data_IF_355255414860
#
_entry.id   IF_355255414860
#
_cell.length_a   1.000
_cell.length_b   1.000
_cell.length_c   1.000
_cell.angle_alpha   90.00
_cell.angle_beta   90.00
_cell.angle_gamma   90.00
#
_symmetry.space_group_name_H-M   'P 1'
#
loop_
_entity.id
_entity.type
_entity.pdbx_description
1 polymer ?
#
# COMPACT_ATOMS: atom_id res chain seq x y z
N UNK A 1 -13.40 33.61 53.17
CA UNK A 1 -14.01 35.06 52.38
C UNK A 1 -12.52 35.87 52.66
N UNK A 2 -12.13 36.80 51.44
CA UNK A 2 -12.51 36.96 49.95
C UNK A 2 -10.91 37.39 48.92
N UNK A 3 -10.77 36.54 48.18
CA UNK A 3 -11.17 37.05 46.48
C UNK A 3 -10.86 38.79 46.86
N UNK A 4 -9.55 39.17 46.30
CA UNK A 4 -9.09 40.22 45.12
C UNK A 4 -8.67 39.78 44.11
N UNK A 5 -9.08 40.03 42.97
CA UNK A 5 -8.40 40.08 41.61
C UNK A 5 -7.49 41.12 40.65
N UNK A 6 -6.37 41.54 40.37
CA UNK A 6 -5.98 42.18 39.22
C UNK A 6 -4.80 41.89 38.61
N UNK A 7 -4.81 40.86 37.31
CA UNK A 7 -4.55 41.96 36.38
C UNK A 7 -2.85 41.82 35.82
N UNK A 8 -2.65 41.00 34.68
CA UNK A 8 -1.27 40.94 34.04
C UNK A 8 -0.89 42.13 33.58
N UNK A 9 0.47 42.32 33.52
CA UNK A 9 0.50 43.03 31.92
C UNK A 9 1.40 41.63 30.96
N UNK A 10 0.68 41.46 29.84
CA UNK A 10 1.26 41.02 28.49
C UNK A 10 1.01 42.26 27.79
N UNK A 11 2.06 42.55 27.29
CA UNK A 11 2.18 43.32 25.92
C UNK A 11 3.34 44.58 26.07
N UNK A 12 4.29 44.07 25.52
CA UNK A 12 5.59 45.12 24.91
C UNK A 12 6.38 44.74 24.12
N UNK A 13 6.91 43.90 22.59
CA UNK A 13 7.21 44.01 21.97
C UNK A 13 6.19 43.80 20.62
N UNK A 14 5.44 44.19 20.39
CA UNK A 14 4.91 44.93 18.54
C UNK A 14 5.95 45.68 18.05
N UNK A 15 6.52 45.70 17.45
CA UNK A 15 7.70 46.52 16.19
C UNK A 15 9.04 45.75 16.07
N UNK A 16 9.05 45.40 14.98
CA UNK A 16 10.27 44.93 14.51
C UNK A 16 9.70 44.49 12.95
N UNK A 17 8.98 45.21 12.08
CA UNK A 17 9.01 44.56 10.31
C UNK A 17 10.14 44.79 9.66
N UNK A 18 10.57 43.41 9.04
CA UNK A 18 11.27 43.03 8.49
C UNK A 18 10.98 41.89 8.09
N UNK A 19 10.15 41.42 7.23
CA UNK A 19 9.81 40.02 6.29
C UNK A 19 11.55 39.76 6.27
N UNK A 20 11.67 38.67 5.98
CA UNK A 20 12.53 37.82 5.36
C UNK A 20 11.90 36.02 5.73
N UNK A 21 11.94 35.43 4.74
CA UNK A 21 10.92 33.92 4.92
C UNK A 21 11.96 32.96 5.84
N UNK A 22 12.07 32.79 7.05
CA UNK A 22 12.78 31.49 7.52
C UNK A 22 11.60 29.97 7.18
N UNK A 23 12.23 29.93 6.53
CA UNK A 23 11.99 28.09 6.08
C UNK A 23 12.14 27.14 6.95
N UNK A 24 11.17 26.80 7.82
CA UNK A 24 11.25 25.55 8.26
C UNK A 24 10.94 23.92 8.20
N UNK A 25 12.49 23.48 7.84
CA UNK A 25 11.80 22.20 6.67
C UNK A 25 11.01 21.02 7.97
N UNK A 26 9.58 21.36 7.38
CA UNK A 26 8.60 20.36 7.63
C UNK A 26 8.93 18.76 7.43
N UNK A 27 9.03 18.25 8.25
CA UNK A 27 9.64 16.58 8.12
C UNK A 27 8.42 16.13 7.51
N UNK A 28 9.11 15.45 6.28
CA UNK A 28 8.29 14.19 5.64
C UNK A 28 8.73 13.12 5.99
N UNK A 29 8.07 11.90 6.36
CA UNK A 29 8.40 10.44 6.98
C UNK A 29 8.36 10.15 5.45
N UNK A 30 9.57 9.79 5.01
CA UNK A 30 9.63 8.87 3.82
C UNK A 30 10.23 7.53 4.24
N UNK A 31 9.27 6.78 3.78
CA UNK A 31 9.69 5.14 3.89
C UNK A 31 9.90 4.36 2.24
N UNK A 32 11.29 4.60 1.99
CA UNK A 32 12.10 3.70 1.28
C UNK A 32 12.99 2.64 1.42
N UNK A 33 12.40 1.71 0.93
CA UNK A 33 13.57 0.30 1.23
C UNK A 33 14.63 0.71 0.87
N UNK A 34 15.70 0.44 1.56
CA UNK A 34 17.44 0.39 0.98
C UNK A 34 17.47 -0.86 -0.23
N UNK A 35 18.32 -0.47 -1.34
CA UNK A 35 18.79 -1.24 -2.19
C UNK A 35 19.47 -2.05 -1.27
N UNK A 36 19.42 -3.34 -2.15
CA UNK A 36 20.59 -4.85 -1.66
C UNK A 36 21.81 -4.74 -1.86
N UNK A 37 22.65 -4.17 -0.92
CA UNK A 37 24.23 -4.27 -1.64
C UNK A 37 24.85 -5.63 -1.83
N UNK A 38 25.21 -5.87 -2.72
CA UNK A 38 25.83 -6.89 -3.07
C UNK A 38 27.85 -7.24 -2.50
N UNK A 39 27.79 -8.17 -2.51
CA UNK A 39 29.64 -8.60 -1.54
C UNK A 39 30.10 -8.77 -2.84
N UNK A 40 30.83 -7.78 -3.27
CA UNK A 40 32.14 -7.88 -3.90
C UNK A 40 33.45 -8.96 -2.54
N UNK A 41 33.87 -9.97 -3.35
CA UNK A 41 34.46 -10.74 -2.92
C UNK A 41 36.18 -9.70 -3.64
N UNK A 42 37.05 -9.81 -2.16
CA UNK A 42 38.05 -8.85 -2.88
C UNK A 42 39.40 -10.00 -2.67
N UNK A 43 39.45 -10.11 -3.97
CA UNK A 43 41.10 -10.82 -4.48
C UNK A 43 42.44 -9.74 -3.82
N UNK A 44 43.32 -10.45 -3.45
CA UNK A 44 44.77 -9.66 -3.19
C UNK A 44 45.63 -9.53 -4.11
N UNK A 45 46.13 -8.41 -3.76
CA UNK A 45 47.74 -8.23 -4.80
C UNK A 45 48.11 -7.04 -3.70
N UNK A 46 49.52 -6.94 -3.68
CA UNK A 46 50.57 -6.86 -2.81
C UNK A 46 50.94 -5.55 -2.46
N UNK A 47 51.26 -5.08 -1.37
CA UNK A 47 51.90 -3.92 -0.85
C UNK A 47 52.66 -2.84 -1.38
N UNK A 48 52.58 -1.71 -1.19
CA UNK A 48 53.51 -0.63 -1.89
C UNK A 48 54.18 -0.20 -0.52
N UNK A 49 55.04 0.27 -0.99
CA UNK A 49 56.41 1.12 -0.41
C UNK A 49 55.89 2.56 0.28
N UNK A 50 56.19 2.60 1.75
CA UNK A 50 56.32 3.25 2.44
C UNK A 50 56.23 5.20 1.99
N UNK A 51 55.45 5.85 2.20
CA UNK A 51 55.55 6.89 1.93
C UNK A 51 54.71 7.90 2.97
N UNK A 52 55.36 8.99 3.37
CA UNK A 52 54.98 9.70 4.37
C UNK A 52 54.31 10.49 4.83
N UNK A 53 53.17 10.58 4.16
CA UNK A 53 52.39 11.47 3.98
C UNK A 53 51.09 11.36 4.93
N UNK A 54 50.39 11.80 6.00
CA UNK A 54 49.50 12.09 6.84
C UNK A 54 48.39 11.19 6.38
N UNK A 55 47.82 9.44 6.17
CA UNK A 55 46.75 9.23 5.24
C UNK A 55 45.55 9.56 5.73
N UNK A 56 44.96 10.02 5.07
CA UNK A 56 43.72 11.03 5.62
C UNK A 56 42.88 9.87 5.91
N UNK A 57 42.55 10.03 7.63
CA UNK A 57 41.92 9.14 8.25
C UNK A 57 40.84 8.71 7.45
N UNK A 58 40.40 7.44 7.19
CA UNK A 58 38.75 6.91 6.76
C UNK A 58 37.89 6.65 7.76
N UNK A 59 36.76 7.96 7.85
CA UNK A 59 35.48 8.08 8.53
C UNK A 59 35.05 6.73 8.21
N UNK A 60 34.88 6.13 9.27
CA UNK A 60 33.53 5.14 9.08
C UNK A 60 31.99 5.58 9.37
N UNK A 61 31.14 4.62 8.64
CA UNK A 61 30.20 5.33 8.27
C UNK A 61 29.10 4.69 9.09
N UNK A 62 29.46 4.04 10.22
CA UNK A 62 28.92 3.50 11.59
C UNK A 62 28.88 4.27 12.58
N UNK A 63 29.92 4.81 12.87
CA UNK A 63 30.43 5.55 14.23
C UNK A 63 30.30 7.40 13.76
N UNK A 64 30.19 8.14 12.45
CA UNK A 64 30.37 9.39 12.21
C UNK A 64 28.86 9.73 13.02
N UNK A 65 28.94 10.99 13.67
CA UNK A 65 27.94 11.42 14.15
C UNK A 65 27.56 13.07 13.74
N UNK A 66 28.52 13.50 13.67
CA UNK A 66 28.60 15.36 13.73
C UNK A 66 28.53 15.46 12.25
N UNK A 67 27.01 16.32 11.86
CA UNK A 67 26.73 16.77 10.49
C UNK A 67 28.02 17.56 9.53
N UNK A 68 29.32 18.05 10.22
CA UNK A 68 30.16 17.85 9.20
C UNK A 68 31.35 16.73 9.10
N UNK A 69 31.04 15.84 9.45
CA UNK A 69 31.89 14.66 9.30
C UNK A 69 30.58 13.68 8.15
N UNK A 70 29.63 14.21 7.74
CA UNK A 70 28.82 13.56 7.70
C UNK A 70 29.45 14.36 6.32
N UNK A 71 28.95 15.35 5.89
CA UNK A 71 29.43 16.40 4.59
C UNK A 71 30.66 15.71 4.01
N UNK A 72 31.71 15.54 4.89
CA UNK A 72 33.25 14.96 4.44
C UNK A 72 32.80 13.54 4.18
N UNK A 73 32.24 12.75 5.08
CA UNK A 73 32.28 11.32 4.50
C UNK A 73 31.40 10.94 3.10
N UNK A 74 30.19 11.71 3.05
CA UNK A 74 29.44 11.71 1.52
C UNK A 74 30.34 12.38 0.47
N UNK A 75 31.03 13.23 0.82
CA UNK A 75 31.95 14.66 -0.41
C UNK A 75 33.02 13.78 -0.46
N UNK A 76 33.99 12.66 0.75
CA UNK A 76 35.23 12.38 -0.02
C UNK A 76 35.40 10.63 -0.54
N UNK A 77 34.39 9.49 -0.02
CA UNK A 77 34.36 8.78 0.01
C UNK A 77 33.18 8.64 -0.86
N UNK A 78 31.81 9.38 -0.87
CA UNK A 78 30.91 8.25 -1.94
C UNK A 78 30.49 7.68 -1.04
N UNK A 79 30.43 7.56 0.65
CA UNK A 79 29.16 6.54 1.43
C UNK A 79 28.53 7.61 2.31
N UNK A 80 27.03 6.84 2.38
CA UNK A 80 26.24 7.35 3.23
C UNK A 80 25.94 6.76 4.30
N UNK A 81 25.91 7.65 5.41
CA UNK A 81 25.72 7.40 7.24
C UNK A 81 24.90 6.19 7.09
N UNK A 82 25.29 5.30 8.12
CA UNK A 82 24.07 4.27 8.47
C UNK A 82 23.74 4.65 9.61
N UNK A 83 21.87 5.00 9.26
CA UNK A 83 20.84 4.91 10.58
C UNK A 83 21.10 6.51 10.87
N UNK A 84 20.28 6.51 11.88
CA UNK A 84 20.26 7.93 12.89
C UNK A 84 21.98 8.53 13.45
N UNK A 85 21.67 9.46 13.41
CA UNK A 85 22.83 10.19 14.50
C UNK A 85 22.78 9.56 16.18
N UNK A 86 21.89 9.67 16.47
CA UNK A 86 21.70 8.56 17.63
C UNK A 86 22.45 7.30 18.04
N UNK A 87 22.06 6.50 16.84
CA UNK A 87 22.53 5.51 16.67
C UNK A 87 23.83 5.28 16.80
N UNK A 88 23.88 5.87 15.60
CA UNK A 88 26.06 6.45 15.52
C UNK A 88 26.70 6.85 16.87
N UNK A 89 25.92 7.92 17.39
CA UNK A 89 26.55 8.47 18.97
C UNK A 89 26.52 7.22 19.98
N UNK A 90 25.63 6.09 20.07
CA UNK A 90 25.78 5.22 20.68
C UNK A 90 26.44 3.94 20.99
N UNK A 91 26.58 3.83 19.56
CA UNK A 91 28.22 2.57 18.61
C UNK A 91 29.02 3.58 19.23
N UNK A 92 29.30 4.75 19.15
CA UNK A 92 30.67 5.15 19.27
C UNK A 92 30.88 5.15 20.78
N UNK A 93 30.25 5.44 21.82
CA UNK A 93 30.05 5.56 23.35
C UNK A 93 30.29 4.17 23.81
N UNK A 94 29.19 3.25 23.14
CA UNK A 94 29.05 2.20 24.31
C UNK A 94 29.66 1.17 24.26
N UNK A 95 29.23 0.01 24.68
CA UNK A 95 30.31 -0.77 25.00
C UNK A 95 30.10 -2.08 24.19
N UNK A 96 29.26 -1.76 23.06
CA UNK A 96 28.96 -2.47 21.78
C UNK A 96 28.22 -4.14 22.49
N UNK A 97 28.08 -4.05 23.08
CA UNK A 97 26.76 -5.48 23.60
C UNK A 97 25.70 -5.87 23.40
N UNK A 98 25.32 -7.11 22.49
CA UNK A 98 24.46 -7.34 22.04
C UNK A 98 22.83 -6.96 22.95
N UNK A 99 21.61 -6.53 21.99
CA UNK A 99 20.57 -5.98 22.48
C UNK A 99 20.37 -7.47 23.63
N UNK A 100 20.36 -8.69 23.07
CA UNK A 100 19.72 -9.55 24.16
C UNK A 100 20.58 -10.08 25.22
N UNK A 101 21.57 -9.36 25.64
CA UNK A 101 22.61 -9.42 26.78
C UNK A 101 22.80 -8.76 27.55
N UNK A 102 22.11 -7.17 27.53
CA UNK A 102 22.17 -6.85 28.22
C UNK A 102 21.93 -6.84 29.80
N UNK A 103 22.43 -6.45 30.71
CA UNK A 103 22.86 -6.90 31.94
C UNK A 103 21.82 -6.35 32.97
N UNK A 104 19.67 -6.23 32.56
CA UNK A 104 19.17 -5.99 33.52
C UNK A 104 18.45 -7.34 33.81
N UNK A 105 18.52 -7.01 34.78
CA UNK A 105 17.40 -8.14 36.22
C UNK A 105 16.31 -8.49 35.44
N UNK A 106 15.39 -7.58 35.73
CA UNK A 106 13.85 -7.84 35.29
C UNK A 106 14.11 -8.36 32.98
N UNK A 107 14.71 -7.58 32.67
CA UNK A 107 14.48 -7.93 31.43
C UNK A 107 15.61 -9.48 31.01
N UNK A 108 15.75 -9.86 31.77
CA UNK A 108 16.65 -10.95 31.70
C UNK A 108 15.63 -12.08 32.12
N UNK A 109 15.36 -12.32 33.14
CA UNK A 109 14.06 -12.94 33.78
C UNK A 109 13.00 -13.01 32.80
N UNK A 110 12.37 -11.54 32.38
CA UNK A 110 11.24 -11.82 31.30
C UNK A 110 11.68 -12.48 30.17
N UNK A 111 13.36 -12.70 29.64
CA UNK A 111 13.46 -13.37 28.37
C UNK A 111 13.34 -14.60 28.71
N UNK A 112 14.06 -15.07 29.79
CA UNK A 112 13.97 -16.74 29.94
C UNK A 112 12.81 -17.40 30.01
N UNK A 113 11.65 -16.42 30.71
CA UNK A 113 9.94 -16.87 30.87
C UNK A 113 9.94 -16.91 29.39
N UNK A 114 9.94 -16.25 28.32
CA UNK A 114 9.58 -16.17 26.63
C UNK A 114 10.24 -17.07 26.28
N UNK A 115 11.39 -17.27 26.38
CA UNK A 115 12.26 -18.60 26.08
C UNK A 115 11.63 -20.02 26.21
N UNK A 116 11.03 -20.23 28.06
CA UNK A 116 10.61 -21.18 27.90
C UNK A 116 8.86 -21.56 27.09
N UNK A 117 8.50 -20.58 27.16
CA UNK A 117 6.87 -20.53 26.70
C UNK A 117 7.27 -20.81 25.18
N UNK A 118 8.32 -20.36 24.10
CA UNK A 118 8.71 -20.21 22.90
C UNK A 118 9.12 -21.87 22.59
N UNK A 119 9.97 -22.67 23.69
CA UNK A 119 10.09 -24.36 23.48
C UNK A 119 8.69 -25.01 23.69
N UNK A 120 7.75 -24.75 24.58
CA UNK A 120 6.70 -25.52 24.57
C UNK A 120 5.68 -25.25 23.56
N UNK A 121 5.80 -23.92 22.53
CA UNK A 121 5.13 -23.86 21.16
C UNK A 121 5.80 -24.33 20.03
N UNK A 122 7.06 -24.78 20.19
CA UNK A 122 7.77 -25.65 19.51
C UNK A 122 7.97 -26.64 19.69
N UNK A 123 7.43 -27.23 20.89
CA UNK A 123 6.82 -28.92 20.24
C UNK A 123 5.60 -28.81 20.78
N UNK A 124 5.02 -27.83 20.97
CA UNK A 124 2.97 -28.26 19.89
C UNK A 124 3.08 -28.14 18.50
N UNK A 125 4.33 -27.18 18.23
CA UNK A 125 4.41 -27.56 16.53
C UNK A 125 4.40 -28.78 15.65
N UNK A 126 5.97 -29.58 16.65
CA UNK A 126 6.12 -30.75 16.54
C UNK A 126 4.77 -31.84 16.34
N UNK A 127 4.51 -31.51 17.58
CA UNK A 127 2.92 -32.34 18.07
C UNK A 127 2.19 -32.62 16.43
N UNK A 128 1.44 -31.19 16.18
CA UNK A 128 0.98 -30.51 15.03
C UNK A 128 1.21 -31.35 13.55
N UNK A 129 2.90 -31.34 13.44
CA UNK A 129 3.09 -31.39 11.77
C UNK A 129 2.87 -33.30 12.30
N UNK A 130 3.38 -33.87 13.51
CA UNK A 130 3.46 -35.56 13.07
C UNK A 130 1.82 -35.57 12.94
N UNK A 131 0.74 -35.24 13.96
CA UNK A 131 -0.83 -35.04 13.59
C UNK A 131 -1.24 -34.89 12.11
N UNK A 132 -0.81 -33.76 11.39
CA UNK A 132 -1.46 -33.52 10.23
C UNK A 132 -0.52 -34.19 9.23
N UNK A 133 0.53 -35.14 9.04
CA UNK A 133 1.23 -35.86 8.85
C UNK A 133 0.34 -37.57 8.60
N UNK A 134 -0.07 -37.59 10.29
CA UNK A 134 -0.89 -39.31 10.17
C UNK A 134 -2.31 -39.14 9.25
N UNK A 135 -2.49 -37.58 9.41
CA UNK A 135 -4.02 -37.62 8.73
C UNK A 135 -3.57 -37.89 7.76
N UNK A 136 -3.12 -37.07 6.69
CA UNK A 136 -2.97 -36.96 5.00
C UNK A 136 -2.67 -38.45 4.85
N UNK A 137 -1.73 -39.01 5.77
CA UNK A 137 -1.66 -40.24 5.27
C UNK A 137 -2.60 -41.42 5.40
N UNK A 138 -3.70 -41.47 6.12
CA UNK A 138 -4.91 -42.25 5.93
C UNK A 138 -5.61 -41.95 5.03
N UNK A 139 -5.47 -43.56 4.30
CA UNK A 139 -6.42 -43.34 2.70
C UNK A 139 -8.14 -43.46 3.33
N UNK A 140 -8.76 -42.80 3.04
CA UNK A 140 -10.12 -43.08 3.14
C UNK A 140 -11.14 -43.25 1.98
N UNK A 141 -12.18 -44.05 2.09
CA UNK A 141 -12.36 -44.53 0.71
C UNK A 141 -14.09 -43.88 0.40
N UNK A 142 -14.39 -43.54 1.58
CA UNK A 142 -15.89 -42.58 1.76
C UNK A 142 -15.92 -40.78 1.75
N UNK A 143 -16.28 -40.55 0.39
CA UNK A 143 -16.75 -39.16 0.57
C UNK A 143 -17.46 -38.65 1.66
N UNK A 144 -17.76 -38.79 2.41
CA UNK A 144 -18.56 -38.17 3.67
C UNK A 144 -17.07 -37.95 4.67
N UNK A 145 -16.32 -39.17 4.77
CA UNK A 145 -15.31 -38.95 5.32
C UNK A 145 -13.96 -38.64 5.09
N UNK A 146 -13.93 -38.59 3.60
CA UNK A 146 -12.78 -37.60 3.23
C UNK A 146 -13.22 -36.20 3.33
N UNK A 147 -14.21 -34.92 3.14
CA UNK A 147 -15.14 -34.07 3.90
C UNK A 147 -14.45 -33.82 5.46
N UNK A 148 -14.97 -34.72 6.37
CA UNK A 148 -14.26 -34.49 7.67
C UNK A 148 -12.89 -34.58 7.79
N UNK A 149 -11.94 -34.92 6.90
CA UNK A 149 -10.75 -35.40 7.21
C UNK A 149 -10.12 -33.91 6.35
N UNK A 150 -11.01 -33.30 5.78
CA UNK A 150 -10.75 -32.12 5.01
C UNK A 150 -10.05 -31.17 5.84
N UNK A 151 -12.05 -31.03 6.32
CA UNK A 151 -11.87 -29.81 7.24
C UNK A 151 -11.27 -30.36 8.55
N UNK A 152 -11.23 -31.39 9.08
CA UNK A 152 -10.10 -31.37 10.22
C UNK A 152 -8.46 -31.16 9.73
N UNK A 153 -7.73 -31.46 8.90
CA UNK A 153 -6.82 -30.87 7.98
C UNK A 153 -6.89 -29.48 8.27
N UNK A 154 -7.86 -29.08 7.44
CA UNK A 154 -7.65 -27.51 7.55
C UNK A 154 -7.50 -26.57 8.92
N UNK A 155 -8.75 -27.33 10.19
CA UNK A 155 -8.44 -26.55 11.34
C UNK A 155 -7.20 -26.73 11.64
N UNK A 156 -6.49 -27.91 11.43
CA UNK A 156 -5.01 -28.26 12.13
C UNK A 156 -4.25 -27.65 11.79
N UNK A 157 -4.16 -27.34 10.63
CA UNK A 157 -2.89 -26.18 9.71
C UNK A 157 -3.14 -24.97 9.83
N UNK A 158 -4.46 -24.65 10.12
CA UNK A 158 -4.95 -22.60 10.50
C UNK A 158 -4.41 -23.13 12.07
N UNK A 159 -4.58 -24.02 13.09
CA UNK A 159 -4.23 -23.93 14.54
C UNK A 159 -2.69 -23.92 14.24
N UNK A 160 -1.63 -24.67 13.36
CA UNK A 160 -0.03 -24.46 13.47
C UNK A 160 0.18 -23.46 12.68
N UNK A 161 -0.32 -22.58 11.89
CA UNK A 161 0.12 -21.50 11.29
C UNK A 161 -0.43 -20.11 12.76
N UNK A 162 -1.01 -20.19 13.44
CA UNK A 162 -1.23 -19.65 14.46
C UNK A 162 -0.21 -19.43 15.53
N UNK A 163 -0.02 -20.90 15.69
CA UNK A 163 0.85 -21.63 16.82
C UNK A 163 2.36 -21.22 16.42
N UNK A 164 2.89 -21.04 15.16
CA UNK A 164 3.92 -20.37 14.49
C UNK A 164 3.74 -19.44 15.12
N UNK A 165 3.48 -18.05 14.99
CA UNK A 165 3.08 -16.83 14.95
C UNK A 165 3.28 -16.62 16.30
N UNK A 166 2.44 -16.96 17.21
CA UNK A 166 2.50 -17.15 18.80
C UNK A 166 4.03 -17.87 19.62
N UNK A 167 4.68 -18.63 18.58
CA UNK A 167 6.18 -18.93 19.11
C UNK A 167 6.74 -17.59 19.27
N UNK A 168 6.99 -16.48 18.60
CA UNK A 168 7.96 -15.59 17.89
C UNK A 168 7.21 -14.29 18.06
N UNK A 169 5.85 -13.80 18.18
CA UNK A 169 5.28 -12.53 18.69
C UNK A 169 5.88 -11.57 19.72
N UNK A 170 6.49 -12.55 20.39
CA UNK A 170 6.80 -12.03 21.92
C UNK A 170 8.52 -11.64 21.61
N UNK A 171 9.40 -11.83 20.57
CA UNK A 171 10.36 -11.86 20.32
C UNK A 171 10.64 -10.29 20.18
N UNK A 172 11.43 -9.56 21.22
CA UNK A 172 12.22 -8.20 21.33
C UNK A 172 12.72 -7.90 19.70
N UNK A 173 13.71 -9.08 19.32
CA UNK A 173 14.37 -8.72 18.02
C UNK A 173 13.58 -8.82 16.60
N UNK A 174 11.92 -9.30 16.99
CA UNK A 174 11.18 -9.87 15.85
C UNK A 174 10.26 -8.08 15.42
N UNK A 175 10.05 -7.87 16.69
CA UNK A 175 9.73 -6.51 16.85
C UNK A 175 10.38 -5.53 16.32
N UNK A 176 11.48 -5.32 16.87
CA UNK A 176 12.50 -4.45 16.34
C UNK A 176 12.75 -4.23 14.70
N UNK A 177 12.92 -6.17 14.71
CA UNK A 177 13.31 -5.63 12.61
C UNK A 177 11.84 -5.14 12.15
N UNK A 178 10.92 -5.58 12.55
CA UNK A 178 9.61 -4.96 12.19
C UNK A 178 9.40 -3.64 12.36
N UNK A 179 9.67 -3.09 12.99
CA UNK A 179 9.50 -1.11 13.35
C UNK A 179 10.38 -1.06 12.25
N UNK A 180 12.16 -1.25 12.18
CA UNK A 180 12.94 -1.05 11.12
C UNK A 180 12.44 -0.74 9.73
N UNK A 181 11.50 -1.77 9.44
CA UNK A 181 11.01 -2.10 8.08
C UNK A 181 12.34 -3.15 7.56
N UNK A 182 12.59 -3.92 8.02
CA UNK A 182 13.53 -5.01 7.81
C UNK A 182 13.31 -6.67 8.16
N UNK A 183 11.70 -6.19 8.07
CA UNK A 183 11.21 -7.26 7.81
C UNK A 183 10.89 -8.53 7.03
N UNK A 184 10.92 -9.73 7.58
CA UNK A 184 11.26 -10.63 6.15
C UNK A 184 9.17 -11.31 5.78
N UNK A 185 9.07 -11.08 4.98
CA UNK A 185 7.60 -11.16 4.89
C UNK A 185 7.18 -12.67 3.95
N UNK A 186 7.90 -13.46 3.99
CA UNK A 186 7.88 -15.04 3.65
C UNK A 186 7.85 -15.53 4.92
N UNK A 187 7.68 -15.14 6.08
CA UNK A 187 7.44 -15.48 7.84
C UNK A 187 6.25 -14.99 8.16
N UNK A 188 5.58 -15.61 8.44
CA UNK A 188 3.99 -15.73 8.95
C UNK A 188 4.06 -14.59 10.27
N UNK A 189 4.53 -14.26 10.70
CA UNK A 189 5.03 -13.48 11.84
C UNK A 189 5.34 -11.78 11.55
N UNK A 190 5.92 -11.97 10.33
CA UNK A 190 5.64 -10.34 10.05
C UNK A 190 4.75 -10.39 9.13
N UNK A 191 3.87 -11.14 8.44
CA UNK A 191 2.96 -10.89 8.00
C UNK A 191 1.76 -10.31 8.73
N UNK A 192 1.40 -11.41 9.71
CA UNK A 192 0.52 -10.59 11.11
C UNK A 192 0.46 -9.41 11.30
N UNK A 193 1.91 -9.70 11.51
CA UNK A 193 2.14 -8.08 12.23
C UNK A 193 1.62 -6.67 11.27
N UNK A 194 2.23 -6.92 9.94
CA UNK A 194 1.99 -6.09 9.13
C UNK A 194 0.47 -5.84 9.13
N UNK A 195 -0.37 -7.15 8.95
CA UNK A 195 -2.03 -7.32 8.48
C UNK A 195 -2.63 -5.88 9.77
N UNK A 196 -1.78 -6.86 11.03
CA UNK A 196 -2.22 -6.24 12.66
C UNK A 196 -2.55 -4.59 12.75
N UNK A 197 -0.75 -3.88 11.67
CA UNK A 197 -0.78 -2.46 12.01
C UNK A 197 -1.44 -1.72 11.08
N UNK A 198 -2.03 -2.42 9.25
CA UNK A 198 -2.64 -2.00 8.35
C UNK A 198 -3.97 -1.80 8.92
N UNK A 199 -5.09 -2.88 9.93
CA UNK A 199 -6.36 -2.97 9.90
C UNK A 199 -6.34 -1.69 10.91
N UNK A 200 -5.44 -1.33 11.72
CA UNK A 200 -5.78 -0.54 13.31
C UNK A 200 -5.76 0.88 12.35
N UNK A 201 -4.77 1.32 11.57
CA UNK A 201 -5.34 2.25 10.52
C UNK A 201 -5.52 3.20 9.08
N UNK A 202 -4.73 2.50 8.27
CA UNK A 202 -4.44 2.56 6.92
C UNK A 202 -6.25 1.87 6.20
N UNK A 203 -6.34 0.42 6.85
CA UNK A 203 -7.65 -0.04 6.61
C UNK A 203 -8.57 0.93 6.72
N UNK A 204 -8.69 1.30 8.16
CA UNK A 204 -10.04 1.97 8.16
C UNK A 204 -10.42 3.43 7.66
N UNK A 205 -8.99 3.99 6.83
CA UNK A 205 -8.76 5.49 6.02
C UNK A 205 -8.95 5.10 4.96
N UNK A 206 -8.74 3.87 4.42
CA UNK A 206 -9.37 3.46 2.94
C UNK A 206 -11.01 2.94 2.73
N UNK A 207 -11.38 2.30 4.07
CA UNK A 207 -12.77 2.27 3.60
C UNK A 207 -13.77 3.21 3.99
N UNK A 208 -13.18 4.36 4.73
CA UNK A 208 -14.07 5.68 4.88
C UNK A 208 -14.01 6.22 3.92
N UNK A 209 -13.31 6.20 3.16
CA UNK A 209 -12.84 6.89 1.53
C UNK A 209 -13.87 6.43 0.77
N UNK A 210 -13.80 4.93 0.50
CA UNK A 210 -14.69 4.14 -0.59
C UNK A 210 -16.00 4.50 0.09
N UNK A 211 -16.44 4.20 1.23
CA UNK A 211 -17.95 4.72 1.65
C UNK A 211 -18.04 6.65 0.84
N UNK A 212 -17.60 7.28 2.33
CA UNK A 212 -17.92 8.28 1.90
C UNK A 212 -17.62 9.19 0.35
N UNK A 213 -17.28 8.50 -0.76
CA UNK A 213 -16.90 8.76 -2.06
C UNK A 213 -18.04 7.74 -2.87
N UNK A 214 -19.10 7.03 -2.09
CA UNK A 214 -19.61 5.95 -3.08
C UNK A 214 -19.29 5.01 -3.73
N UNK A 215 -17.67 5.03 -3.78
CA UNK A 215 -17.39 3.97 -4.65
C UNK A 215 -17.81 2.60 -4.19
N UNK A 216 -18.46 2.23 -3.04
CA UNK A 216 -19.49 1.56 -2.91
C UNK A 216 -20.99 2.17 -2.51
N UNK A 217 -21.86 1.77 -3.38
CA UNK A 217 -22.10 1.00 -4.15
C UNK A 217 -21.64 0.85 -5.92
N UNK A 218 -21.70 2.50 -6.03
CA UNK A 218 -21.06 2.84 -7.71
C UNK A 218 -20.62 1.73 -8.63
N UNK A 219 -19.35 1.34 -8.06
CA UNK A 219 -18.47 0.86 -8.58
C UNK A 219 -18.35 -0.96 -8.34
N UNK A 220 -18.44 -1.05 -6.90
CA UNK A 220 -18.30 -2.46 -6.71
C UNK A 220 -20.21 -2.73 -5.56
N UNK A 221 -20.33 -3.35 -5.35
CA UNK A 221 -21.76 -3.88 -4.56
C UNK A 221 -21.43 -3.68 -3.19
N UNK A 222 -19.90 -4.18 -2.67
CA UNK A 222 -19.65 -4.40 -1.84
C UNK A 222 -18.21 -4.94 -1.53
N UNK A 223 -17.41 -4.26 -0.58
CA UNK A 223 -15.77 -4.79 -0.30
C UNK A 223 -15.25 -5.16 0.82
N UNK A 224 -14.54 -5.77 1.62
CA UNK A 224 -14.07 -5.93 2.40
C UNK A 224 -12.64 -6.40 2.24
N UNK A 225 -11.89 -4.75 2.36
CA UNK A 225 -10.23 -5.06 2.05
C UNK A 225 -9.29 -5.74 2.37
N UNK A 226 -8.50 -6.94 1.89
CA UNK A 226 -7.58 -7.72 2.90
C UNK A 226 -6.39 -7.41 2.30
N UNK A 227 -6.03 -6.82 1.17
CA UNK A 227 -4.77 -5.98 0.88
C UNK A 227 -4.45 -4.57 1.16
N UNK A 228 -3.45 -4.31 1.42
CA UNK A 228 -3.02 -2.51 1.56
C UNK A 228 -2.20 -2.84 0.25
N UNK A 229 -3.34 -1.28 0.06
CA UNK A 229 -3.09 -0.44 -1.36
C UNK A 229 -2.04 0.54 -1.21
N UNK A 230 -1.33 1.15 -1.84
CA UNK A 230 -0.66 2.66 -2.15
C UNK A 230 -0.13 2.98 -3.51
N UNK A 231 -0.52 3.82 -3.93
CA UNK A 231 -1.01 4.52 -5.02
C UNK A 231 0.44 5.73 -5.17
N UNK A 232 0.91 6.06 -6.41
CA UNK A 232 1.79 6.52 -6.12
C UNK A 232 2.49 6.74 -7.83
N UNK A 233 2.38 8.26 -8.34
CA UNK A 233 2.67 8.73 -9.58
C UNK A 233 4.29 8.79 -9.99
N UNK A 234 4.89 8.45 -11.46
CA UNK A 234 6.04 9.02 -11.49
C UNK A 234 6.33 10.36 -11.44
N UNK A 235 7.26 11.18 -11.08
CA UNK A 235 7.76 12.28 -11.54
C UNK A 235 6.86 13.33 -11.99
N UNK A 236 6.35 14.22 -11.42
CA UNK A 236 7.68 15.27 -10.61
C UNK A 236 6.90 15.29 -9.70
N UNK A 237 6.24 14.60 -9.03
CA UNK A 237 5.75 14.31 -7.50
C UNK A 237 5.60 13.37 -7.33
N UNK A 238 6.89 13.09 -6.45
CA UNK A 238 7.10 11.65 -6.41
C UNK A 238 6.41 10.96 -4.62
N UNK A 239 5.31 12.15 -4.45
CA UNK A 239 4.82 12.29 -2.91
C UNK A 239 3.80 10.98 -3.19
N UNK A 240 3.76 10.04 -2.04
CA UNK A 240 2.43 9.25 -2.20
C UNK A 240 1.05 9.35 -2.17
N UNK A 241 0.58 9.41 -2.69
CA UNK A 241 -0.66 9.94 -3.23
C UNK A 241 -1.91 9.59 -2.33
N UNK A 242 -2.65 10.24 -1.24
CA UNK A 242 -3.28 9.76 -0.40
C UNK A 242 -4.48 9.11 -0.84
N UNK A 243 -5.30 8.19 -0.24
CA UNK A 243 -6.78 7.46 -0.71
C UNK A 243 -7.69 8.96 -0.99
N UNK A 244 -8.10 9.10 -2.54
CA UNK A 244 -9.20 10.14 -2.54
C UNK A 244 -8.57 11.19 -2.91
N UNK A 245 -7.26 11.99 -2.76
CA UNK A 245 -6.21 12.88 -2.95
C UNK A 245 -7.06 13.52 -4.72
N UNK A 246 -6.52 14.52 -5.03
CA UNK A 246 -6.89 15.54 -6.27
C UNK A 246 -5.10 15.17 -6.69
N UNK A 247 -5.51 14.87 -7.97
CA UNK A 247 -4.37 14.76 -8.40
C UNK A 247 -4.55 15.36 -10.27
N UNK A 248 -3.16 16.52 -10.33
CA UNK A 248 -3.14 17.22 -11.31
C UNK A 248 -3.77 16.18 -12.69
N UNK A 249 -3.92 16.53 -13.73
CA UNK A 249 -4.04 15.67 -15.20
C UNK A 249 -2.88 15.72 -15.84
N UNK A 250 -1.43 16.76 -15.23
CA UNK A 250 0.06 16.54 -15.97
C UNK A 250 0.32 15.16 -14.79
N UNK A 251 0.15 15.07 -13.57
CA UNK A 251 0.34 14.04 -13.09
C UNK A 251 0.20 12.42 -13.21
N UNK A 252 -1.53 12.70 -13.65
CA UNK A 252 -1.56 11.66 -14.05
C UNK A 252 -1.57 11.24 -15.81
N UNK A 253 -1.37 11.71 -16.46
CA UNK A 253 -0.92 11.91 -17.60
C UNK A 253 0.13 10.16 -18.00
N UNK A 254 1.18 10.15 -16.79
CA UNK A 254 1.49 8.77 -16.97
C UNK A 254 0.97 7.38 -15.97
N UNK A 255 0.68 6.36 -16.38
CA UNK A 255 1.02 5.41 -15.56
C UNK A 255 1.27 5.20 -14.18
N UNK A 256 0.20 4.98 -13.25
CA UNK A 256 0.83 5.21 -11.87
C UNK A 256 1.58 3.64 -11.63
N UNK A 257 1.99 3.93 -10.39
CA UNK A 257 2.95 2.79 -9.14
C UNK A 257 1.90 2.60 -8.63
N UNK A 258 1.62 1.20 -8.44
CA UNK A 258 1.37 0.85 -7.24
C UNK A 258 1.70 -0.37 -6.29
N UNK A 259 1.64 -0.14 -5.02
CA UNK A 259 2.51 -0.88 -3.79
C UNK A 259 1.70 -1.55 -3.43
N UNK A 260 1.24 -2.72 -3.68
CA UNK A 260 -0.09 -4.08 -3.37
C UNK A 260 0.86 -4.87 -1.95
N UNK A 261 0.32 -4.60 -0.84
CA UNK A 261 0.41 -5.58 0.21
C UNK A 261 -0.17 -6.74 -0.02
N UNK A 262 0.36 -8.02 -0.16
CA UNK A 262 0.09 -9.03 0.46
C UNK A 262 -0.10 -9.26 1.72
N UNK A 263 -0.63 -9.87 2.74
CA UNK A 263 -0.77 -10.79 4.32
C UNK A 263 -0.96 -12.16 3.90
N UNK A 264 -1.56 -12.63 3.10
CA UNK A 264 -1.57 -14.03 3.12
C UNK A 264 -0.59 -14.61 2.28
N UNK A 265 -0.16 -15.76 2.42
CA UNK A 265 1.44 -16.42 1.97
C UNK A 265 1.24 -16.79 0.40
N UNK A 266 2.00 -17.34 -0.06
CA UNK A 266 2.15 -18.10 -1.72
C UNK A 266 2.25 -16.65 -2.45
N UNK A 267 2.07 -17.11 -3.94
CA UNK A 267 1.78 -16.04 -5.34
C UNK A 267 0.05 -16.79 -6.12
N UNK A 268 -0.35 -15.07 -6.11
CA UNK A 268 -1.83 -15.46 -6.34
C UNK A 268 -1.50 -14.69 -7.87
N UNK A 269 -2.53 -14.60 -8.93
CA UNK A 269 -2.26 -13.69 -10.23
C UNK A 269 -4.01 -12.69 -9.28
N UNK A 270 -3.63 -11.59 -10.35
CA UNK A 270 -4.94 -10.21 -9.74
C UNK A 270 -4.77 -9.85 -11.01
N UNK A 271 -6.08 -9.45 -11.15
CA UNK A 271 -6.22 -8.52 -12.08
C UNK A 271 -6.67 -7.13 -11.75
N UNK A 272 -6.29 -5.76 -11.98
CA UNK A 272 -6.19 -4.60 -11.81
C UNK A 272 -6.97 -3.76 -12.66
N UNK A 273 -8.01 -3.00 -12.05
CA UNK A 273 -8.55 -2.70 -13.25
C UNK A 273 -8.75 -1.18 -12.61
N UNK A 274 -9.08 0.08 -13.07
CA UNK A 274 -9.07 1.34 -13.13
C UNK A 274 -10.23 2.12 -13.98
N UNK A 275 -11.17 2.83 -13.05
CA UNK A 275 -13.02 3.36 -13.45
C UNK A 275 -13.17 4.20 -12.80
N UNK A 276 -13.47 5.28 -13.61
CA UNK A 276 -14.26 6.17 -13.61
C UNK A 276 -15.75 6.30 -13.75
N UNK A 277 -16.30 6.62 -13.02
CA UNK A 277 -17.65 6.70 -12.39
C UNK A 277 -18.77 7.85 -13.14
N UNK A 278 -17.63 8.85 -13.25
CA UNK A 278 -18.85 9.36 -13.15
C UNK A 278 -18.26 10.61 -14.26
N UNK A 279 -18.47 10.04 -15.63
CA UNK A 279 -18.53 10.19 -16.86
C UNK A 279 -20.22 10.66 -17.39
N UNK A 280 -20.22 12.12 -17.90
CA UNK A 280 -21.27 12.64 -18.26
C UNK A 280 -21.69 12.03 -19.33
N UNK A 281 -22.77 11.59 -19.53
CA UNK A 281 -23.85 11.47 -20.43
C UNK A 281 -24.62 12.28 -20.52
N UNK A 282 -24.75 13.32 -21.58
CA UNK A 282 -26.11 14.22 -21.80
C UNK A 282 -27.43 13.75 -22.13
N UNK A 283 -27.01 12.81 -22.66
CA UNK A 283 -28.21 11.90 -23.52
C UNK A 283 -29.31 11.86 -22.57
N UNK A 284 -29.01 10.73 -21.67
CA UNK A 284 -29.17 10.49 -20.44
C UNK A 284 -29.50 11.07 -19.39
N UNK A 285 -29.21 12.53 -19.08
CA UNK A 285 -29.16 13.42 -18.13
C UNK A 285 -28.78 12.67 -16.96
N UNK A 286 -27.07 12.03 -17.04
CA UNK A 286 -26.82 11.17 -16.06
C UNK A 286 -25.18 10.87 -16.33
N UNK A 287 -24.76 9.94 -15.28
CA UNK A 287 -23.43 9.65 -15.57
C UNK A 287 -23.67 8.26 -15.95
N UNK A 288 -22.14 7.80 -16.46
CA UNK A 288 -22.03 6.63 -17.15
C UNK A 288 -20.56 6.49 -16.64
N UNK A 289 -20.01 5.29 -16.55
CA UNK A 289 -19.01 4.23 -16.08
C UNK A 289 -18.09 3.94 -17.26
N UNK A 290 -16.46 4.88 -17.31
CA UNK A 290 -15.31 4.44 -18.07
C UNK A 290 -14.15 3.96 -17.45
N UNK A 291 -13.74 2.82 -18.00
CA UNK A 291 -12.67 1.94 -18.02
C UNK A 291 -11.36 2.83 -18.27
N UNK A 292 -10.17 3.14 -18.29
CA UNK A 292 -9.14 4.10 -17.94
C UNK A 292 -8.01 2.90 -18.15
N UNK A 293 -8.38 2.21 -17.37
CA UNK A 293 -7.20 0.89 -17.29
C UNK A 293 -7.49 -0.51 -17.04
N UNK A 294 -6.95 -1.31 -17.87
CA UNK A 294 -7.21 -2.84 -17.24
C UNK A 294 -6.28 -3.79 -17.81
N UNK A 295 -5.69 -4.73 -16.63
CA UNK A 295 -4.87 -5.60 -16.80
C UNK A 295 -4.69 -6.71 -15.79
N UNK A 296 -4.51 -7.39 -16.36
CA UNK A 296 -4.73 -8.93 -16.13
C UNK A 296 -3.70 -10.03 -15.63
N UNK A 297 -3.59 -10.85 -14.85
CA UNK A 297 -2.67 -12.23 -14.59
C UNK A 297 -1.20 -11.45 -14.10
N UNK A 298 -1.66 -10.66 -13.13
CA UNK A 298 -0.63 -9.75 -12.51
C UNK A 298 -0.14 -10.93 -11.18
N UNK A 299 1.12 -11.62 -11.08
CA UNK A 299 1.86 -12.33 -10.20
C UNK A 299 2.04 -11.42 -9.14
N UNK A 300 1.37 -11.43 -7.84
CA UNK A 300 1.59 -10.82 -6.51
C UNK A 300 1.92 -11.82 -5.72
N UNK A 301 3.45 -11.27 -4.77
CA UNK A 301 3.42 -12.57 -3.49
C UNK A 301 3.58 -11.26 -2.42
N UNK A 302 3.79 -11.92 -1.03
CA UNK A 302 3.86 -11.12 0.08
C UNK A 302 5.08 -10.38 -0.26
N UNK A 303 6.39 -10.89 -0.71
CA UNK A 303 7.34 -10.18 -1.47
C UNK A 303 7.95 -9.26 -2.04
N UNK A 304 7.31 -10.08 -3.27
CA UNK A 304 6.55 -8.60 -4.49
C UNK A 304 5.33 -8.16 -3.97
N UNK A 305 5.65 -6.70 -4.25
CA UNK A 305 4.58 -5.80 -4.21
C UNK A 305 4.55 -4.55 -4.59
N UNK A 306 5.50 -4.47 -5.38
CA UNK A 306 5.44 -3.27 -6.48
C UNK A 306 5.07 -3.61 -8.12
N UNK A 307 3.64 -3.11 -8.28
CA UNK A 307 3.71 -3.16 -9.53
C UNK A 307 3.52 -1.52 -10.35
N UNK A 308 4.40 -1.58 -11.47
CA UNK A 308 4.69 -0.49 -11.94
C UNK A 308 3.39 -0.58 -13.32
N UNK A 309 2.52 0.19 -13.85
CA UNK A 309 1.67 -0.40 -14.38
C UNK A 309 2.15 -0.09 -15.97
N UNK A 310 3.38 0.61 -16.43
CA UNK A 310 3.93 1.47 -17.24
C UNK A 310 4.75 0.46 -17.95
N UNK A 311 5.26 -0.82 -16.89
CA UNK A 311 6.18 -1.67 -17.47
C UNK A 311 5.61 -3.39 -17.40
N UNK A 312 3.98 -3.58 -17.41
CA UNK A 312 3.69 -4.61 -17.69
C UNK A 312 3.60 -4.86 -18.84
N UNK A 313 3.42 -6.03 -19.53
CA UNK A 313 3.16 -7.13 -20.52
C UNK A 313 2.44 -6.13 -21.06
N UNK A 314 2.87 -5.60 -22.77
CA UNK A 314 1.25 -5.07 -23.29
C UNK A 314 0.56 -6.35 -24.02
N UNK A 315 1.18 -7.18 -24.49
CA UNK A 315 0.95 -8.85 -25.03
C UNK A 315 -0.01 -9.28 -24.17
N UNK A 316 0.64 -9.46 -23.11
CA UNK A 316 -0.33 -10.89 -21.85
C UNK A 316 -0.93 -10.23 -21.25
N UNK A 317 -0.82 -9.21 -20.25
CA UNK A 317 -1.01 -8.91 -19.10
C UNK A 317 -1.87 -7.60 -19.71
N UNK A 318 -2.00 -6.38 -20.11
CA UNK A 318 -2.63 -5.63 -20.62
C UNK A 318 -3.83 -5.99 -21.48
N UNK A 319 -4.78 -5.59 -20.58
CA UNK A 319 -6.41 -5.60 -22.04
C UNK A 319 -6.82 -4.12 -22.24
N UNK A 320 -6.57 -3.43 -21.34
CA UNK A 320 -6.66 -1.74 -21.86
C UNK A 320 -5.66 -1.14 -21.31
N UNK A 321 -4.69 -0.32 -22.64
CA UNK A 321 -3.94 0.71 -22.24
C UNK A 321 -4.22 1.82 -21.52
N UNK A 322 -3.42 2.75 -20.62
CA UNK A 322 -3.52 3.44 -19.77
C UNK A 322 -4.29 4.69 -20.68
N UNK A 323 -5.21 4.95 -20.22
CA UNK A 323 -5.69 6.41 -20.57
C UNK A 323 -5.46 7.06 -19.49
N UNK A 324 -4.89 8.64 -19.08
CA UNK A 324 -4.80 9.37 -18.57
C UNK A 324 -6.21 10.09 -18.10
N UNK A 325 -6.49 10.45 -16.06
CA UNK A 325 -7.27 10.90 -15.77
C UNK A 325 -7.29 12.48 -16.34
N UNK A 326 -8.64 12.52 -16.68
CA UNK A 326 -9.13 13.69 -16.86
C UNK A 326 -10.44 13.99 -16.57
N UNK A 327 -11.00 15.40 -16.42
CA UNK A 327 -12.20 15.83 -16.47
C UNK A 327 -12.79 16.83 -17.47
N UNK A 328 -13.70 16.73 -17.56
CA UNK A 328 -14.14 18.23 -18.56
C UNK A 328 -14.50 19.49 -18.24
N UNK A 329 -14.49 20.82 -18.74
CA UNK A 329 -14.48 22.30 -18.13
C UNK A 329 -15.69 21.97 -17.45
N UNK A 330 -16.12 22.44 -15.97
CA UNK A 330 -17.48 23.03 -15.06
C UNK A 330 -17.84 21.30 -15.14
N UNK A 331 -17.68 20.64 -15.34
CA UNK A 331 -17.87 19.40 -14.32
C UNK A 331 -17.33 19.35 -12.48
N UNK A 332 -18.44 18.85 -11.78
CA UNK A 332 -17.45 18.72 -10.60
C UNK A 332 -16.45 17.55 -10.51
N UNK A 333 -15.45 17.52 -9.51
CA UNK A 333 -14.54 16.12 -9.53
C UNK A 333 -15.10 14.92 -10.25
N UNK A 334 -13.90 14.15 -10.69
CA UNK A 334 -14.49 13.11 -11.11
C UNK A 334 -13.32 11.51 -10.42
N UNK A 335 -14.35 11.23 -10.35
CA UNK A 335 -13.40 9.88 -9.04
C UNK A 335 -13.03 8.85 -10.46
N UNK A 336 -11.85 8.27 -9.49
CA UNK A 336 -10.51 7.30 -9.97
C UNK A 336 -10.59 6.24 -9.53
N UNK A 337 -11.62 5.51 -9.20
CA UNK A 337 -11.67 4.00 -8.47
C UNK A 337 -10.48 2.27 -9.10
N UNK A 338 -9.84 2.32 -8.27
CA UNK A 338 -8.77 1.57 -8.46
C UNK A 338 -9.36 0.21 -7.96
N UNK A 339 -9.51 -0.74 -8.68
CA UNK A 339 -10.04 -2.18 -7.87
C UNK A 339 -8.98 -3.04 -8.51
N UNK A 340 -9.18 -3.76 -7.31
CA UNK A 340 -7.84 -5.34 -7.26
C UNK A 340 -8.89 -6.14 -7.04
N UNK A 341 -8.71 -6.88 -8.05
CA UNK A 341 -9.62 -8.38 -7.73
C UNK A 341 -8.75 -9.52 -8.20
N UNK A 342 -8.61 -10.46 -7.54
CA UNK A 342 -8.11 -11.72 -7.09
C UNK A 342 -8.78 -12.95 -7.93
N UNK A 343 -7.98 -13.32 -9.06
CA UNK A 343 -8.25 -14.61 -9.72
C UNK A 343 -8.84 -15.91 -9.26
N UNK A 344 -9.76 -16.56 -9.70
CA UNK A 344 -9.85 -17.75 -8.98
C UNK A 344 -8.66 -18.88 -9.28
N UNK A 345 -8.75 -20.01 -8.60
CA UNK A 345 -7.86 -20.88 -8.50
C UNK A 345 -8.53 -22.00 -9.50
N UNK A 346 -8.32 -22.98 -10.11
CA UNK A 346 -8.78 -23.91 -11.21
C UNK A 346 -8.99 -24.77 -10.08
N UNK A 347 -8.79 -25.34 -9.01
CA UNK A 347 -9.07 -26.61 -8.35
C UNK A 347 -9.29 -25.98 -7.43
N UNK A 348 -10.12 -26.29 -6.41
CA UNK A 348 -10.39 -25.98 -4.89
C UNK A 348 -8.86 -26.49 -4.07
N UNK A 349 -8.57 -25.50 -3.51
CA UNK A 349 -7.41 -26.07 -2.67
C UNK A 349 -7.85 -27.29 -1.85
N UNK A 350 -6.85 -28.40 -1.78
CA UNK A 350 -7.63 -29.69 -1.57
C UNK A 350 -7.91 -29.78 0.36
N UNK A 351 -9.03 -29.40 0.40
CA UNK A 351 -9.79 -28.78 1.77
C UNK A 351 -8.93 -28.42 2.66
N UNK A 352 -8.05 -27.84 2.68
CA UNK A 352 -7.24 -27.95 3.72
C UNK A 352 -5.46 -27.80 3.76
N UNK A 353 -4.66 -27.67 2.56
CA UNK A 353 -3.71 -27.24 2.45
C UNK A 353 -3.55 -25.92 2.16
N UNK A 354 -2.31 -25.37 3.02
CA UNK A 354 -1.93 -24.61 3.39
C UNK A 354 -0.61 -23.82 1.64
N UNK A 355 -0.96 -24.37 0.82
CA UNK A 355 0.02 -24.20 0.06
C UNK A 355 -1.02 -23.81 -1.15
N UNK A 356 -0.68 -22.20 -1.77
CA UNK A 356 -1.29 -21.54 -3.17
C UNK A 356 -1.34 -22.42 -4.51
N UNK A 357 -2.05 -22.86 -4.47
CA UNK A 357 -2.45 -22.92 -6.05
C UNK A 357 -2.53 -21.76 -7.12
N UNK A 358 -1.63 -22.24 -8.04
CA UNK A 358 -1.96 -21.35 -8.79
C UNK A 358 -3.57 -20.65 -9.46
N UNK A 359 -3.59 -19.67 -9.59
CA UNK A 359 -4.58 -18.80 -10.21
C UNK A 359 -4.82 -19.43 -11.47
N UNK A 360 -6.09 -19.17 -11.80
CA UNK A 360 -6.60 -19.69 -13.41
C UNK A 360 -6.27 -18.12 -13.93
N UNK A 361 -5.39 -18.07 -15.77
CA UNK A 361 -5.16 -16.76 -16.17
C UNK A 361 -6.31 -16.55 -16.89
N UNK A 362 -6.75 -14.96 -16.92
CA UNK A 362 -7.89 -14.52 -17.42
C UNK A 362 -7.42 -14.32 -19.08
N UNK A 363 -8.22 -15.02 -19.78
CA UNK A 363 -7.87 -15.06 -21.51
C UNK A 363 -7.99 -13.09 -22.05
N UNK A 364 -7.03 -12.26 -21.91
CA UNK A 364 -6.99 -10.98 -22.44
C UNK A 364 -7.08 -10.35 -23.71
N UNK A 365 -7.07 -11.94 -25.04
CA UNK A 365 -7.35 -11.13 -26.40
C UNK A 365 -8.89 -11.51 -26.30
N UNK A 366 -9.83 -12.05 -25.63
CA UNK A 366 -11.08 -12.03 -25.29
C UNK A 366 -11.76 -10.41 -24.71
N UNK A 367 -10.57 -9.81 -23.93
CA UNK A 367 -11.28 -8.88 -23.37
C UNK A 367 -10.65 -7.41 -24.27
N UNK A 368 -9.71 -7.70 -25.23
CA UNK A 368 -9.18 -6.44 -26.30
C UNK A 368 -10.11 -6.47 -27.56
N UNK A 369 -10.75 -7.62 -28.10
CA UNK A 369 -11.43 -7.68 -28.81
C UNK A 369 -12.97 -7.17 -28.85
N UNK A 370 -13.41 -6.76 -27.29
CA UNK A 370 -14.76 -6.11 -27.19
C UNK A 370 -15.14 -4.97 -27.83
N UNK A 371 -15.53 -4.62 -28.38
CA UNK A 371 -15.62 -3.21 -29.10
C UNK A 371 -16.50 -2.54 -28.13
N UNK A 372 -15.52 -1.10 -28.09
CA UNK A 372 -16.20 -0.15 -27.26
C UNK A 372 -16.03 -0.59 -25.70
N UNK A 373 -14.90 -1.75 -25.12
CA UNK A 373 -14.70 -2.37 -24.40
C UNK A 373 -14.27 -1.09 -22.89
N UNK A 374 -13.70 0.32 -23.33
CA UNK A 374 -13.83 1.48 -22.24
C UNK A 374 -15.44 1.48 -21.62
N UNK A 375 -16.61 1.48 -22.40
CA UNK A 375 -17.03 2.19 -21.96
C UNK A 375 -18.68 0.93 -21.52
N UNK A 376 -18.46 0.23 -22.17
CA UNK A 376 -19.56 -1.08 -22.24
C UNK A 376 -18.79 -2.10 -20.73
N UNK A 377 -17.72 -1.74 -21.10
CA UNK A 377 -17.20 -3.09 -19.69
C UNK A 377 -17.46 -2.15 -18.46
N UNK A 378 -18.32 -3.28 -17.81
CA UNK A 378 -18.56 -2.83 -16.26
C UNK A 378 -17.58 -3.71 -15.04
N UNK A 379 -17.36 -3.59 -14.13
CA UNK A 379 -16.55 -4.15 -12.80
C UNK A 379 -17.49 -5.33 -12.36
N UNK A 380 -18.87 -4.96 -12.18
CA UNK A 380 -19.78 -6.05 -11.96
C UNK A 380 -20.13 -7.14 -13.12
N UNK A 381 -19.79 -6.90 -14.64
CA UNK A 381 -19.81 -8.16 -15.34
C UNK A 381 -18.39 -8.30 -15.28
N UNK A 382 -17.09 -8.28 -15.33
CA UNK A 382 -15.68 -8.97 -15.04
C UNK A 382 -15.84 -9.93 -13.89
N UNK A 383 -16.45 -9.23 -13.09
CA UNK A 383 -16.65 -10.24 -11.11
C UNK A 383 -17.66 -11.06 -11.87
N UNK A 384 -18.53 -11.26 -12.58
CA UNK A 384 -19.69 -12.52 -12.84
C UNK A 384 -19.04 -13.12 -13.77
N UNK A 385 -18.57 -13.06 -15.02
CA UNK A 385 -18.35 -13.70 -16.06
C UNK A 385 -16.68 -14.45 -15.59
N UNK A 386 -15.85 -13.78 -15.06
CA UNK A 386 -14.42 -14.97 -14.65
C UNK A 386 -14.61 -15.01 -12.97
N UNK A 387 -15.49 -14.82 -12.54
CA UNK A 387 -15.58 -14.98 -11.02
C UNK A 387 -14.61 -14.74 -10.02
N UNK A 388 -14.32 -13.36 -10.36
CA UNK A 388 -13.19 -12.41 -9.69
C UNK A 388 -13.86 -11.88 -8.80
N UNK A 389 -13.15 -12.16 -7.59
CA UNK A 389 -13.29 -11.41 -6.27
C UNK A 389 -12.47 -10.02 -5.72
N UNK A 390 -13.42 -9.28 -5.04
CA UNK A 390 -12.80 -7.80 -4.84
C UNK A 390 -11.86 -7.75 -4.05
N UNK A 391 -10.49 -7.77 -3.86
CA UNK A 391 -9.91 -7.81 -3.06
C UNK A 391 -8.66 -6.24 -2.06
N UNK A 392 -8.99 -5.56 -2.88
CA UNK A 392 -8.29 -4.61 -2.74
C UNK A 392 -8.72 -2.92 -3.79
N UNK A 393 -8.60 -2.01 -2.63
CA UNK A 393 -9.61 -1.00 -3.34
C UNK A 393 -8.14 0.18 -3.25
N UNK A 394 -8.01 1.23 -3.99
CA UNK A 394 -7.67 2.90 -3.89
C UNK A 394 -8.46 3.48 -4.66
N UNK A 395 -8.51 4.74 -4.60
CA UNK A 395 -9.04 5.73 -5.32
C UNK A 395 -8.31 7.37 -4.94
N UNK A 396 -8.62 7.75 -6.18
CA UNK A 396 -7.67 9.50 -6.72
C UNK A 396 -9.18 10.29 -7.12
N UNK A 397 -8.93 11.66 -6.91
CA UNK A 397 -10.15 12.12 -7.80
C UNK A 397 -8.96 13.31 -8.82
N UNK A 398 -9.76 13.68 -10.06
CA UNK A 398 -9.06 14.54 -10.68
C UNK A 398 -10.19 15.84 -11.75
N UNK A 399 -9.98 17.20 -11.57
CA UNK A 399 -10.32 18.30 -11.82
C UNK A 399 -9.96 18.73 -13.27
N UNK A 400 -10.84 19.61 -13.82
CA UNK A 400 -10.32 19.86 -14.75
C UNK A 400 -9.25 21.28 -14.27
N UNK A 401 -8.37 21.38 -14.83
CA UNK A 401 -6.92 21.92 -14.31
C UNK A 401 -6.23 22.51 -16.18
N UNK A 402 -5.38 23.41 -15.76
CA UNK A 402 -4.77 24.47 -16.79
C UNK A 402 -3.95 23.34 -17.63
N UNK A 403 -3.91 22.01 -17.48
CA UNK A 403 -3.04 21.06 -18.06
C UNK A 403 -4.01 20.26 -19.07
N UNK A 404 -5.45 19.62 -18.23
CA UNK A 404 -6.29 18.95 -18.90
C UNK A 404 -6.23 19.07 -20.21
N UNK A 405 -6.77 20.25 -21.09
CA UNK A 405 -6.86 20.62 -22.49
C UNK A 405 -4.97 20.07 -23.35
N UNK A 406 -4.21 20.30 -22.53
CA UNK A 406 -2.99 19.43 -23.60
C UNK A 406 -2.98 17.98 -23.18
N UNK A 407 -2.92 17.14 -22.12
CA UNK A 407 -3.52 15.95 -21.65
C UNK A 407 -4.29 15.16 -22.65
N UNK A 408 -5.49 15.86 -22.70
CA UNK A 408 -6.19 14.95 -23.49
C UNK A 408 -6.11 15.17 -24.79
N UNK A 409 -5.51 16.59 -25.44
CA UNK A 409 -5.22 16.75 -26.88
C UNK A 409 -3.94 15.22 -27.34
N UNK A 410 -3.01 15.61 -26.40
CA UNK A 410 -1.96 14.10 -26.51
C UNK A 410 -2.42 12.64 -26.26
N UNK A 411 -3.33 12.80 -25.62
CA UNK A 411 -3.54 11.24 -25.57
C UNK A 411 -4.88 11.03 -26.78
N UNK A 412 -5.69 11.60 -27.86
CA UNK A 412 -6.31 11.96 -28.58
C UNK A 412 -7.67 11.65 -28.37
N UNK A 413 -8.20 12.24 -26.91
CA UNK A 413 -9.57 12.61 -26.72
C UNK A 413 -10.21 13.76 -26.66
N UNK A 414 -11.24 13.59 -27.03
CA UNK A 414 -11.79 14.81 -27.82
C UNK A 414 -12.92 15.14 -26.64
N UNK A 415 -13.40 16.64 -26.72
CA UNK A 415 -13.79 17.50 -25.80
C UNK A 415 -13.56 17.90 -24.76
N UNK A 416 -12.03 18.46 -24.98
CA UNK A 416 -11.52 19.64 -24.36
C UNK A 416 -11.72 21.02 -24.47
N UNK A 417 -12.74 21.04 -25.91
CA UNK A 417 -13.13 22.16 -25.58
C UNK A 417 -14.59 22.24 -25.68
N UNK A 418 -15.44 21.84 -24.85
CA UNK A 418 -16.49 21.71 -24.58
C UNK A 418 -16.40 21.94 -22.71
N UNK A 419 -17.55 22.95 -21.97
CA UNK A 419 -17.55 23.20 -21.14
C UNK A 419 -19.09 22.63 -20.48
N UNK A 420 -19.08 22.16 -19.63
CA UNK A 420 -20.45 22.32 -18.86
C UNK A 420 -21.06 23.09 -18.16
N UNK A 421 -22.44 23.89 -17.87
CA UNK A 421 -22.72 24.31 -17.67
C UNK A 421 -23.85 23.90 -16.83
N UNK A 422 -24.14 24.48 -15.35
CA UNK A 422 -25.36 23.92 -14.90
C UNK A 422 -26.49 24.67 -15.78
N UNK A 423 -27.35 23.43 -15.55
CA UNK A 423 -28.91 23.45 -15.98
C UNK A 423 -29.49 25.15 -15.24
N UNK A 424 -30.25 25.87 -15.97
CA UNK A 424 -30.47 26.77 -15.25
C UNK A 424 -32.13 26.35 -15.25
N UNK A 425 -32.88 26.07 -13.54
CA UNK A 425 -33.83 25.80 -13.28
C UNK A 425 -35.13 27.20 -13.31
N UNK A 426 -36.06 26.91 -14.24
CA UNK A 426 -36.75 28.08 -14.20
C UNK A 426 -37.52 27.70 -13.51
N UNK A 427 -38.15 29.13 -12.47
CA UNK A 427 -39.12 29.12 -11.37
C UNK A 427 -40.50 28.63 -11.88
N UNK A 428 -40.83 28.04 -11.47
CA UNK A 428 -42.39 27.26 -11.68
C UNK A 428 -43.51 28.61 -11.76
N UNK A 429 -44.12 28.89 -12.29
CA UNK A 429 -45.48 29.64 -12.76
C UNK A 429 -45.72 30.11 -11.43
N UNK A 430 -45.51 31.25 -10.88
CA UNK A 430 -46.63 31.65 -10.19
C UNK A 430 -47.82 31.55 -9.29
N UNK A 431 -48.43 30.29 -8.79
CA UNK A 431 -49.46 30.57 -8.62
C UNK A 431 -50.05 31.18 -7.50
N UNK A 432 -50.77 32.76 -7.25
CA UNK A 432 -51.30 33.31 -6.10
C UNK A 432 -52.49 31.97 -5.57
N UNK A 433 -52.22 32.05 -4.40
CA UNK A 433 -53.64 31.40 -3.35
C UNK A 433 -54.58 32.01 -3.95
N UNK A 434 -56.05 31.69 -4.58
CA UNK A 434 -57.22 32.85 -4.28
C UNK A 434 -56.99 33.37 -2.88
N UNK A 435 -57.64 34.40 -3.11
CA UNK A 435 -57.64 34.88 -1.57
C UNK A 435 -59.05 34.87 -0.82
N UNK A 436 -59.97 33.90 -1.63
CA UNK A 436 -61.00 33.51 -1.48
C UNK A 436 -61.22 32.50 0.04
N UNK A 437 -61.04 33.23 0.78
CA UNK A 437 -61.65 32.36 2.42
C UNK A 437 -61.29 32.47 3.57
N UNK A 438 -61.31 33.67 3.59
CA UNK A 438 -61.46 34.20 5.20
C UNK A 438 -61.85 35.71 4.55
N UNK A 439 -63.22 36.24 4.49
CA UNK A 439 -64.33 37.35 4.59
C UNK A 439 -65.70 36.58 5.21
#
# INVERSE_FOLDING_TARGET
MALERSTRPLAKCLRCTRHDRISLPIRAFSNTPAAREEQTVSEAQPAPAASSAPKKKLLDPETVSSPRKERKLVREQHRLPIGSRRRRAALATSQNIPFTELPYQCFQEARQYLLQDRQRKLEEIAIQRTRIAKLQDKVVVDEREQQKKEHSLKTMRQRLEHTKILADINDPLVKKRFEDGLADMNKPIYRHLADQKWRSYERRLVMQRVTTMNVVPDVIPAIDPTLSTSLNFEFPNSRGVRHGDIVESRVSERPAILRIQKYEKGEKLYTIAVINPDVPDVAKDGFSSRMHFLACNIPLSPTNTLVRLSQLNKDTQVALPWLPAYAQKGLPYQRMAIVILEQPAPTRPPAGSNDVIPSTPVDVSKLRNLKNAREKLTIRSLMSVDKLMPVGVDLFRTQWDEGTAGVMQRAGVIGWDVEFKRKRIEPLPYQRLKGERYR
#
